data_IF_968552621097
#
_entry.id   IF_968552621097
#
_cell.length_a   1.000
_cell.length_b   1.000
_cell.length_c   1.000
_cell.angle_alpha   90.00
_cell.angle_beta   90.00
_cell.angle_gamma   90.00
#
_symmetry.space_group_name_H-M   'P 1'
#
loop_
_entity.id
_entity.type
_entity.pdbx_description
1 polymer ?
#
# COMPACT_ATOMS: atom_id res chain seq x y z
N UNK A 1 4.86 35.86 -2.72
CA UNK A 1 4.40 34.41 -3.72
C UNK A 1 5.45 33.81 -4.33
N UNK A 2 5.35 32.24 -3.14
CA UNK A 2 5.94 31.46 -3.16
C UNK A 2 5.75 30.39 -4.85
N UNK A 3 6.53 30.42 -5.87
CA UNK A 3 6.43 29.59 -6.69
C UNK A 3 6.37 28.13 -6.46
N UNK A 4 5.48 27.67 -6.31
CA UNK A 4 5.22 26.22 -6.33
C UNK A 4 5.91 26.09 -7.69
N UNK A 5 6.54 24.97 -7.73
CA UNK A 5 7.69 24.03 -9.11
C UNK A 5 6.02 23.31 -9.34
N UNK A 6 5.99 22.92 -10.79
CA UNK A 6 5.27 22.41 -11.61
C UNK A 6 4.78 20.73 -10.71
N UNK A 7 6.91 20.04 -10.86
CA UNK A 7 6.32 18.83 -10.20
C UNK A 7 5.65 18.30 -8.83
N UNK A 8 5.77 20.03 -8.05
CA UNK A 8 5.25 19.90 -6.66
C UNK A 8 3.47 20.07 -6.25
N UNK A 9 3.19 21.18 -7.51
CA UNK A 9 1.61 20.77 -7.28
C UNK A 9 1.08 19.62 -8.37
N UNK A 10 2.00 18.87 -9.11
CA UNK A 10 1.77 17.65 -9.76
C UNK A 10 0.85 16.44 -8.76
N UNK A 11 2.55 16.89 -7.46
CA UNK A 11 2.23 16.14 -6.09
C UNK A 11 1.50 15.72 -5.22
N UNK A 12 0.68 17.86 -5.09
CA UNK A 12 -0.42 17.61 -4.34
C UNK A 12 -1.74 17.65 -5.14
N UNK A 13 -1.87 17.35 -6.54
CA UNK A 13 -2.98 16.97 -7.03
C UNK A 13 -3.52 15.49 -6.71
N UNK A 14 -2.47 14.91 -6.28
CA UNK A 14 -2.54 13.43 -5.39
C UNK A 14 -3.34 13.32 -4.54
N UNK A 15 -4.07 14.19 -4.02
CA UNK A 15 -4.96 14.33 -2.54
C UNK A 15 -5.99 14.43 -2.36
N UNK A 16 -6.69 14.86 -3.75
CA UNK A 16 -7.90 15.24 -3.74
C UNK A 16 -9.49 13.91 -3.88
N UNK A 17 -9.96 13.48 -3.01
CA UNK A 17 -10.68 11.88 -2.83
C UNK A 17 -11.77 11.72 -3.79
N UNK A 18 -11.74 12.20 -5.20
CA UNK A 18 -12.58 12.06 -6.42
C UNK A 18 -12.23 11.26 -7.71
N UNK A 19 -10.70 11.55 -8.32
CA UNK A 19 -10.00 10.89 -9.43
C UNK A 19 -8.48 11.10 -9.06
N UNK A 20 -7.85 9.80 -8.84
CA UNK A 20 -6.55 9.45 -8.74
C UNK A 20 -6.26 9.51 -10.23
N UNK A 21 -5.58 10.66 -11.30
CA UNK A 21 -5.40 10.67 -12.47
C UNK A 21 -3.03 10.24 -12.55
N UNK A 22 -3.80 9.23 -13.54
CA UNK A 22 -2.10 9.00 -13.86
C UNK A 22 -1.35 9.93 -14.66
N UNK A 23 0.39 10.21 -14.06
CA UNK A 23 0.72 11.15 -15.19
C UNK A 23 1.00 11.69 -16.33
N UNK A 24 0.22 10.92 -17.50
CA UNK A 24 0.27 10.80 -18.84
C UNK A 24 -1.13 11.40 -18.79
N UNK A 25 -2.51 11.13 -17.65
CA UNK A 25 -3.73 12.20 -17.87
C UNK A 25 -4.63 10.80 -18.83
N UNK A 26 -3.90 9.80 -19.34
CA UNK A 26 -4.64 8.80 -20.23
C UNK A 26 -5.81 8.14 -19.11
N UNK A 27 -5.24 7.35 -17.77
CA UNK A 27 -6.11 6.51 -16.91
C UNK A 27 -6.40 7.52 -15.38
N UNK A 28 -7.31 6.99 -14.82
CA UNK A 28 -7.73 6.87 -13.77
C UNK A 28 -7.82 6.07 -12.64
N UNK A 29 -7.50 5.62 -11.34
CA UNK A 29 -8.54 5.06 -10.42
C UNK A 29 -9.51 6.07 -10.04
N UNK A 30 -10.69 5.47 -10.05
CA UNK A 30 -11.58 6.38 -8.80
C UNK A 30 -11.91 5.24 -7.84
N UNK A 31 -12.34 5.35 -6.62
CA UNK A 31 -12.86 5.33 -5.12
C UNK A 31 -14.53 4.97 -5.62
N UNK A 32 -15.01 3.61 -5.32
CA UNK A 32 -16.79 3.95 -5.27
C UNK A 32 -17.13 2.63 -4.63
N UNK A 33 -17.74 2.71 -3.80
CA UNK A 33 -18.95 2.08 -2.69
C UNK A 33 -19.63 0.90 -3.92
N UNK A 34 -19.20 -0.58 -2.89
CA UNK A 34 -20.30 -1.38 -3.18
C UNK A 34 -21.30 -1.94 -1.87
N UNK A 35 -22.83 -2.30 -1.97
CA UNK A 35 -23.74 -2.68 -1.46
C UNK A 35 -23.77 -1.52 0.06
N UNK A 36 -24.98 -1.42 0.28
CA UNK A 36 -24.82 -0.26 1.50
C UNK A 36 -24.03 0.50 1.97
N UNK A 37 -23.04 0.53 0.87
CA UNK A 37 -21.77 1.81 1.70
C UNK A 37 -21.07 0.93 2.08
N UNK A 38 -21.17 -0.07 2.18
CA UNK A 38 -19.97 -1.09 3.46
C UNK A 38 -18.72 -1.38 3.15
N UNK A 39 -18.43 -1.47 1.20
CA UNK A 39 -17.08 -2.30 0.67
C UNK A 39 -16.57 -0.97 -0.05
N UNK A 40 -15.63 -0.90 0.25
CA UNK A 40 -14.76 0.08 -1.19
C UNK A 40 -14.35 -0.94 -1.72
N UNK A 41 -14.12 -0.40 -3.47
CA UNK A 41 -13.82 -1.12 -4.42
C UNK A 41 -12.72 0.21 -5.01
N UNK A 42 -11.99 -0.05 -5.57
CA UNK A 42 -11.34 0.70 -6.80
C UNK A 42 -11.60 0.49 -8.07
N UNK A 43 -11.72 1.53 -9.10
CA UNK A 43 -12.58 1.41 -10.55
C UNK A 43 -11.11 2.10 -11.08
N UNK A 44 -10.48 1.00 -11.69
CA UNK A 44 -9.81 1.78 -12.83
C UNK A 44 -10.35 2.13 -14.06
N UNK A 45 -10.33 3.13 -14.25
CA UNK A 45 -10.38 4.24 -16.02
C UNK A 45 -9.84 4.64 -16.65
N UNK A 46 -9.89 3.86 -18.33
CA UNK A 46 -9.32 4.27 -19.38
C UNK A 46 -10.12 5.62 -20.24
N UNK A 47 -9.33 6.67 -19.83
CA UNK A 47 -10.12 7.99 -20.01
C UNK A 47 -10.70 8.33 -21.18
N UNK A 48 -9.63 7.79 -22.34
CA UNK A 48 -9.90 8.05 -23.78
C UNK A 48 -10.80 7.11 -24.62
N UNK A 49 -11.40 6.04 -23.90
CA UNK A 49 -11.97 4.72 -24.42
C UNK A 49 -13.36 4.82 -23.45
N UNK A 50 -13.17 5.34 -21.97
CA UNK A 50 -14.24 5.21 -20.55
C UNK A 50 -14.54 3.66 -20.55
N UNK A 51 -13.67 2.68 -20.93
CA UNK A 51 -13.41 1.30 -20.65
C UNK A 51 -13.12 1.27 -18.99
N UNK A 52 -13.66 0.81 -18.38
CA UNK A 52 -13.50 0.91 -16.86
C UNK A 52 -13.11 -1.10 -16.70
N UNK A 53 -12.37 -1.17 -15.51
CA UNK A 53 -12.10 -2.73 -14.71
C UNK A 53 -12.23 -2.53 -12.99
N UNK A 54 -13.01 -3.34 -12.52
CA UNK A 54 -13.12 -2.94 -10.49
C UNK A 54 -12.29 -3.88 -10.24
N UNK A 55 -11.57 -3.34 -9.56
CA UNK A 55 -10.54 -3.87 -8.80
C UNK A 55 -10.90 -4.42 -7.50
N UNK A 56 -11.56 -5.51 -6.79
CA UNK A 56 -12.07 -5.54 -5.92
C UNK A 56 -10.96 -5.47 -4.22
N UNK A 57 -11.46 -4.31 -3.34
CA UNK A 57 -10.81 -4.15 -2.23
C UNK A 57 -10.94 -5.01 -1.46
N UNK A 58 -11.49 -6.14 -1.37
CA UNK A 58 -11.72 -6.87 -0.05
C UNK A 58 -12.22 -7.10 1.17
N UNK A 59 -12.88 -5.80 0.94
CA UNK A 59 -13.80 -5.46 2.43
C UNK A 59 -13.02 -4.23 3.17
N UNK A 60 -12.08 -3.25 1.90
CA UNK A 60 -11.57 -2.61 2.39
C UNK A 60 -12.42 -0.75 3.10
N UNK A 61 -12.21 -0.37 4.06
CA UNK A 61 -13.18 0.91 4.47
C UNK A 61 -12.40 2.18 3.41
N UNK A 62 -11.49 2.00 3.09
CA UNK A 62 -10.68 3.21 2.17
C UNK A 62 -9.75 2.96 0.82
N UNK A 63 -9.72 3.23 0.55
CA UNK A 63 -8.63 3.26 -0.31
C UNK A 63 -7.43 4.62 -1.18
N UNK A 64 -6.18 4.08 -1.36
CA UNK A 64 -5.63 4.98 -1.82
C UNK A 64 -4.40 4.74 -3.54
N UNK A 65 -4.41 5.36 -4.20
CA UNK A 65 -3.50 5.08 -5.60
C UNK A 65 -2.44 5.87 -5.50
N UNK A 66 -1.32 5.15 -6.16
CA UNK A 66 0.06 5.63 -6.47
C UNK A 66 0.36 5.26 -7.90
N UNK A 67 0.33 6.48 -8.57
CA UNK A 67 0.73 6.24 -10.38
C UNK A 67 2.63 6.00 -10.33
N UNK A 68 2.94 5.46 -11.30
CA UNK A 68 4.16 4.97 -11.14
C UNK A 68 4.24 6.60 -12.48
N UNK A 69 5.90 7.16 -12.22
CA UNK A 69 6.02 8.16 -12.85
C UNK A 69 5.43 8.31 -14.34
N UNK A 70 5.75 6.66 -14.98
CA UNK A 70 5.66 6.85 -16.66
C UNK A 70 4.13 6.43 -16.97
N UNK A 71 3.51 6.24 -15.70
CA UNK A 71 1.67 5.68 -15.83
C UNK A 71 1.85 4.36 -16.67
N UNK A 72 2.84 3.37 -16.38
CA UNK A 72 2.74 2.17 -16.54
C UNK A 72 2.47 1.17 -15.52
N UNK A 73 2.32 1.45 -14.17
CA UNK A 73 1.90 0.99 -13.24
C UNK A 73 0.98 2.01 -12.06
N UNK A 74 0.41 1.04 -11.09
CA UNK A 74 -0.40 2.03 -10.39
C UNK A 74 -0.11 0.75 -8.74
N UNK A 75 0.24 1.61 -7.91
CA UNK A 75 -0.01 0.77 -6.85
C UNK A 75 -1.19 1.51 -6.03
N UNK A 76 -2.02 0.66 -5.49
CA UNK A 76 -3.17 1.01 -4.51
C UNK A 76 -3.18 -0.07 -3.70
N UNK A 77 -3.21 0.99 -2.63
CA UNK A 77 -3.61 0.56 -0.67
C UNK A 77 -4.78 0.31 -0.52
N UNK A 78 -5.02 -0.84 0.27
CA UNK A 78 -6.40 -0.67 0.42
C UNK A 78 -6.17 -0.83 2.40
N UNK A 79 -7.00 0.27 3.39
CA UNK A 79 -7.40 -0.25 4.41
C UNK A 79 -8.57 -0.54 5.16
N UNK A 80 -8.16 -2.22 5.37
CA UNK A 80 -9.30 -2.98 6.19
C UNK A 80 -9.57 -2.61 7.18
N UNK A 81 -10.62 -2.68 7.45
CA UNK A 81 -11.36 -3.24 9.00
C UNK A 81 -10.69 -4.37 9.55
N UNK A 82 -10.61 -4.40 11.29
CA UNK A 82 -9.76 -5.96 11.41
C UNK A 82 -8.33 -6.05 10.78
N UNK A 83 -7.54 -4.58 10.82
CA UNK A 83 -6.01 -5.44 11.27
C UNK A 83 -5.40 -5.63 9.98
N UNK A 84 -5.64 -5.68 8.89
CA UNK A 84 -4.77 -5.88 7.45
C UNK A 84 -4.92 -4.85 6.34
N UNK A 85 -3.64 -4.01 6.72
CA UNK A 85 -3.75 -3.06 5.08
C UNK A 85 -3.42 -3.98 4.39
N UNK A 86 -3.38 -3.62 2.71
CA UNK A 86 -2.83 -4.68 1.90
C UNK A 86 -2.34 -3.38 0.25
N UNK A 87 -1.60 -3.54 0.02
CA UNK A 87 -0.99 -3.08 -1.11
C UNK A 87 -0.98 -4.00 -2.50
N UNK A 88 -1.92 -3.90 -3.44
CA UNK A 88 -1.76 -4.24 -4.79
C UNK A 88 -0.95 -3.19 -5.99
N UNK A 89 -0.09 -4.04 -6.52
CA UNK A 89 0.58 -3.32 -8.05
C UNK A 89 -0.34 -3.64 -8.79
N UNK A 90 -0.85 -2.94 -9.86
CA UNK A 90 -1.07 -3.37 -11.43
C UNK A 90 -0.34 -2.66 -12.27
N UNK A 91 0.26 -3.52 -13.17
CA UNK A 91 0.47 -3.30 -14.81
C UNK A 91 -0.90 -2.59 -15.54
N UNK A 92 -0.75 -1.25 -15.93
CA UNK A 92 -1.31 -0.59 -17.17
C UNK A 92 -0.44 -1.10 -18.52
N UNK A 93 -1.12 -1.91 -19.37
CA UNK A 93 -1.03 -2.17 -20.75
C UNK A 93 -2.17 -2.28 -21.47
N UNK A 94 -2.22 -0.81 -22.62
CA UNK A 94 -3.24 -1.03 -23.67
C UNK A 94 -4.87 -0.75 -23.02
N UNK A 95 -4.76 -0.56 -22.16
CA UNK A 95 -6.13 -0.17 -21.01
C UNK A 95 -6.86 -1.14 -20.20
N UNK A 96 -5.78 -2.06 -20.09
CA UNK A 96 -6.08 -3.56 -19.15
C UNK A 96 -5.15 -2.57 -18.36
N UNK A 97 -5.73 -3.61 -17.39
CA UNK A 97 -4.79 -3.68 -15.74
C UNK A 97 -4.68 -5.06 -15.69
N UNK A 98 -3.37 -5.35 -15.04
CA UNK A 98 -3.38 -6.66 -14.14
C UNK A 98 -2.30 -6.62 -13.14
N UNK A 99 -2.61 -7.52 -12.35
CA UNK A 99 -2.17 -7.25 -10.98
C UNK A 99 -0.46 -8.00 -11.29
N UNK A 100 0.44 -7.51 -10.43
CA UNK A 100 2.02 -8.15 -10.57
C UNK A 100 2.05 -8.60 -9.08
N UNK A 101 2.14 -9.60 -9.31
CA UNK A 101 2.22 -10.69 -8.08
C UNK A 101 3.60 -10.05 -7.15
N UNK A 102 3.37 -9.18 -6.24
CA UNK A 102 4.43 -9.11 -4.83
C UNK A 102 5.26 -10.12 -4.51
N UNK A 103 6.60 -9.88 -3.73
CA UNK A 103 7.49 -10.44 -3.34
C UNK A 103 6.92 -11.44 -2.43
N UNK A 104 7.34 -12.81 -1.65
CA UNK A 104 6.91 -13.64 -0.10
C UNK A 104 7.80 -12.81 0.84
N UNK A 105 7.71 -12.92 1.96
CA UNK A 105 8.74 -12.89 3.16
C UNK A 105 8.26 -11.49 3.47
N UNK A 106 7.46 -10.53 2.58
CA UNK A 106 7.34 -8.68 3.57
C UNK A 106 6.74 -8.99 4.56
N UNK A 107 5.96 -9.96 4.99
CA UNK A 107 4.88 -9.63 6.33
C UNK A 107 5.78 -9.41 7.75
N UNK A 108 4.97 -8.44 8.71
CA UNK A 108 5.79 -7.73 9.10
C UNK A 108 5.99 -9.04 10.72
N UNK A 109 5.44 -9.80 10.66
CA UNK A 109 5.42 -10.90 11.74
C UNK A 109 6.71 -11.31 11.94
N UNK A 110 7.33 -11.75 10.66
CA UNK A 110 9.18 -12.30 10.30
C UNK A 110 9.79 -11.10 11.30
N UNK A 111 9.70 -9.99 11.44
CA UNK A 111 10.59 -9.35 11.51
C UNK A 111 10.74 -9.07 12.90
N UNK A 112 9.20 -9.53 13.66
CA UNK A 112 9.39 -9.21 15.21
C UNK A 112 10.69 -9.71 15.65
N UNK A 113 11.44 -9.26 16.88
CA UNK A 113 12.83 -9.51 17.54
C UNK A 113 12.27 -10.82 18.07
N UNK A 114 13.88 -11.67 18.64
CA UNK A 114 13.40 -13.10 18.92
C UNK A 114 12.73 -13.56 20.37
N UNK A 115 13.02 -12.21 21.29
CA UNK A 115 12.49 -12.25 22.77
C UNK A 115 10.98 -12.49 22.59
N UNK A 116 10.36 -11.39 21.65
CA UNK A 116 8.85 -10.84 21.57
C UNK A 116 8.22 -12.44 20.41
N UNK A 117 8.71 -13.16 19.57
CA UNK A 117 7.97 -14.53 18.73
C UNK A 117 7.47 -15.39 20.00
N UNK A 118 8.23 -15.78 21.06
CA UNK A 118 7.77 -16.65 21.80
C UNK A 118 6.78 -16.19 22.71
N UNK A 119 7.00 -14.64 23.08
CA UNK A 119 6.49 -13.91 24.00
C UNK A 119 4.73 -13.39 23.73
N UNK A 120 4.81 -13.02 22.04
CA UNK A 120 4.04 -11.92 21.72
C UNK A 120 2.33 -13.39 22.57
N UNK A 121 1.60 -12.68 23.06
CA UNK A 121 0.35 -13.05 23.41
C UNK A 121 -0.56 -12.38 22.23
N UNK A 122 -0.89 -11.10 22.25
CA UNK A 122 -1.55 -11.03 20.83
C UNK A 122 -0.32 -9.60 19.45
N UNK A 123 -0.74 -10.79 18.29
CA UNK A 123 -0.05 -9.50 17.06
C UNK A 123 -1.10 -8.53 16.76
N UNK A 124 -1.13 -6.96 16.42
CA UNK A 124 -1.68 -6.75 16.13
C UNK A 124 -1.98 -5.93 14.79
N UNK A 125 -2.91 -5.19 14.39
CA UNK A 125 -2.83 -5.23 13.14
C UNK A 125 -1.45 -4.76 12.14
N UNK A 126 -1.43 -5.78 10.89
CA UNK A 126 -0.33 -5.72 10.48
C UNK A 126 -0.47 -4.76 8.78
N UNK A 127 -0.09 -4.30 8.15
CA UNK A 127 0.16 -3.79 6.91
C UNK A 127 1.48 -3.66 5.62
N UNK A 128 0.88 -4.12 4.98
CA UNK A 128 2.20 -3.48 3.67
C UNK A 128 1.33 -2.37 2.89
N UNK A 129 1.71 -1.54 2.62
CA UNK A 129 1.69 -0.11 2.26
C UNK A 129 2.38 0.11 1.17
N UNK A 130 2.38 0.85 0.07
CA UNK A 130 3.26 1.58 -0.76
C UNK A 130 3.35 2.92 -0.51
N UNK A 131 4.22 3.23 -0.36
CA UNK A 131 4.85 4.99 0.27
C UNK A 131 4.81 5.61 -0.94
N UNK A 132 5.74 5.33 -2.31
CA UNK A 132 6.51 6.12 -3.37
C UNK A 132 6.58 5.31 -4.02
N UNK A 133 6.74 5.51 -5.44
CA UNK A 133 7.93 5.50 -6.43
C UNK A 133 8.96 6.15 -6.37
N UNK A 134 10.14 4.71 -6.54
CA UNK A 134 11.35 5.81 -6.35
C UNK A 134 11.84 6.14 -8.26
N UNK A 135 11.68 5.32 -8.95
CA UNK A 135 11.30 5.71 -10.34
C UNK A 135 10.36 4.88 -10.93
N UNK A 136 10.42 4.72 -12.26
CA UNK A 136 9.43 4.03 -13.46
C UNK A 136 8.94 2.34 -12.83
N UNK A 137 10.69 1.75 -12.41
CA UNK A 137 10.30 0.33 -11.63
C UNK A 137 10.64 0.12 -10.77
N UNK A 138 10.42 0.82 -9.82
CA UNK A 138 10.74 0.72 -8.35
C UNK A 138 9.87 1.30 -7.30
N UNK A 139 9.64 0.89 -6.50
CA UNK A 139 8.49 1.36 -5.53
C UNK A 139 8.96 0.73 -4.03
N UNK A 140 8.74 1.98 -3.57
CA UNK A 140 9.17 1.62 -1.69
C UNK A 140 7.80 1.08 -1.22
N UNK A 141 7.78 -0.30 -0.53
CA UNK A 141 6.68 -0.64 0.40
C UNK A 141 6.99 -0.50 1.77
N UNK A 142 5.94 -0.51 2.86
CA UNK A 142 6.76 -0.43 4.13
C UNK A 142 6.03 -1.82 4.56
N UNK A 143 6.66 -2.35 5.53
CA UNK A 143 5.60 -3.85 6.44
C UNK A 143 5.55 -3.42 7.94
N UNK A 144 4.55 -2.90 8.11
CA UNK A 144 4.15 -2.83 9.66
C UNK A 144 3.44 -3.48 10.58
N UNK A 145 3.85 -3.38 11.62
CA UNK A 145 2.58 -3.88 12.78
C UNK A 145 2.08 -2.31 13.50
N UNK A 146 0.96 -2.30 14.47
CA UNK A 146 0.50 -1.85 15.46
C UNK A 146 0.08 -2.39 16.33
N UNK A 147 0.07 -1.55 17.64
CA UNK A 147 -0.24 -2.20 18.97
C UNK A 147 0.32 -4.00 19.13
N UNK A 148 1.32 -3.94 18.56
CA UNK A 148 1.88 -5.41 18.72
C UNK A 148 2.17 -5.61 20.00
N UNK A 149 1.90 -6.34 21.29
CA UNK A 149 2.20 -6.29 22.58
C UNK A 149 2.53 -7.41 23.31
N UNK A 150 3.87 -7.11 23.99
CA UNK A 150 3.62 -8.50 25.20
C UNK A 150 2.75 -8.02 26.37
N UNK A 151 1.63 -8.55 26.74
CA UNK A 151 0.89 -8.90 27.63
C UNK A 151 1.34 -10.29 28.99
N UNK A 152 1.59 -9.00 30.55
CA UNK A 152 2.25 -10.02 31.00
C UNK A 152 0.63 -11.05 31.57
N UNK A 153 0.71 -12.09 31.60
CA UNK A 153 -0.50 -13.19 31.95
C UNK A 153 -0.69 -12.65 33.26
N UNK A 154 -1.81 -12.06 33.32
CA UNK A 154 -2.51 -11.44 33.93
C UNK A 154 -2.81 -9.47 33.96
N UNK A 155 -1.94 -8.90 33.53
CA UNK A 155 -2.42 -7.50 33.74
C UNK A 155 -2.56 -7.16 32.05
N UNK A 156 -4.03 -6.39 31.98
CA UNK A 156 -4.80 -5.85 31.13
C UNK A 156 -3.84 -4.89 30.29
N UNK A 157 -4.41 -4.51 28.65
CA UNK A 157 -4.06 -3.95 27.83
C UNK A 157 -3.37 -2.62 28.37
N UNK A 158 -3.04 -1.83 29.20
CA UNK A 158 -2.76 -0.70 29.68
C UNK A 158 -1.31 -1.25 30.16
N UNK A 159 -0.71 -1.93 30.27
CA UNK A 159 0.88 -1.39 30.47
C UNK A 159 1.89 -2.81 29.91
N UNK A 160 1.60 -3.31 29.28
CA UNK A 160 2.32 -3.88 28.15
C UNK A 160 3.40 -3.10 27.04
N UNK A 161 4.77 -3.47 26.78
CA UNK A 161 5.46 -2.90 25.66
C UNK A 161 5.34 -3.40 24.57
N UNK A 162 4.54 -2.43 23.65
CA UNK A 162 4.33 -2.41 22.32
C UNK A 162 5.80 -2.88 21.59
N UNK A 163 5.98 -3.87 20.50
CA UNK A 163 7.19 -4.65 19.75
C UNK A 163 6.29 -4.14 18.57
N UNK A 164 6.23 -2.98 18.13
CA UNK A 164 6.21 -2.23 16.99
C UNK A 164 7.07 -2.80 16.11
N UNK A 165 6.99 -3.31 14.81
CA UNK A 165 7.70 -3.22 13.60
C UNK A 165 7.43 -2.11 12.44
N UNK A 166 8.23 -1.87 12.15
CA UNK A 166 8.43 -1.11 10.59
C UNK A 166 9.85 -1.61 9.41
N UNK A 167 9.49 -2.06 8.79
CA UNK A 167 10.35 -2.97 8.17
C UNK A 167 10.17 -2.05 6.85
N UNK A 168 10.93 -1.46 5.77
CA UNK A 168 10.71 -0.87 4.24
C UNK A 168 11.43 -1.91 3.35
N UNK A 169 10.83 -1.82 1.99
CA UNK A 169 11.15 -2.90 0.85
C UNK A 169 11.17 -1.90 -0.07
N UNK A 170 12.31 -2.12 -0.80
CA UNK A 170 12.92 -1.43 -2.51
C UNK A 170 12.32 -2.34 -2.85
N UNK A 171 11.30 -2.60 -3.76
CA UNK A 171 10.74 -3.71 -4.60
C UNK A 171 11.02 -2.95 -6.34
N UNK A 172 11.58 -4.25 -6.85
CA UNK A 172 12.22 -3.82 -8.51
C UNK A 172 10.91 -4.04 -9.60
N UNK A 173 10.22 -4.14 -10.04
CA UNK A 173 8.81 -4.30 -10.68
C UNK A 173 9.24 -4.79 -12.31
N UNK A 174 9.15 -5.84 -12.73
CA UNK A 174 9.44 -6.62 -14.53
C UNK A 174 7.82 -6.88 -14.93
N UNK A 175 8.32 -6.89 -16.18
CA UNK A 175 6.81 -7.93 -16.48
C UNK A 175 6.51 -9.08 -16.07
N UNK A 176 5.62 -9.01 -15.36
CA UNK A 176 4.84 -9.83 -14.58
C UNK A 176 5.10 -10.63 -13.54
N UNK A 177 6.44 -9.91 -12.65
CA UNK A 177 6.94 -10.05 -11.58
C UNK A 177 7.63 -9.03 -10.64
N UNK A 178 7.99 -8.91 -9.65
CA UNK A 178 8.25 -8.33 -8.18
C UNK A 178 9.13 -9.26 -7.63
N UNK A 179 10.85 -8.52 -7.05
CA UNK A 179 11.37 -8.59 -6.55
C UNK A 179 11.93 -7.52 -5.39
N UNK A 180 12.59 -8.64 -4.04
CA UNK A 180 13.24 -7.38 -3.27
C UNK A 180 14.42 -6.70 -3.40
N UNK A 181 15.24 -5.76 -3.60
CA UNK A 181 16.23 -5.00 -4.35
C UNK A 181 17.08 -4.24 -3.10
N UNK A 182 16.25 -3.87 -1.87
CA UNK A 182 16.93 -3.74 -0.71
C UNK A 182 15.89 -3.58 0.50
N UNK A 183 16.19 -3.60 1.80
CA UNK A 183 14.86 -3.83 3.32
C UNK A 183 16.08 -3.24 3.41
N UNK A 184 15.19 -2.36 4.88
CA UNK A 184 15.74 -1.92 6.03
C UNK A 184 15.13 -1.63 7.13
N UNK A 185 15.67 -1.60 8.59
CA UNK A 185 14.26 -1.41 9.40
C UNK A 185 14.28 0.40 9.74
N UNK A 186 13.36 0.73 10.53
CA UNK A 186 13.96 2.30 11.55
C UNK A 186 14.52 1.81 12.54
N UNK A 187 15.06 0.87 13.36
CA UNK A 187 16.15 0.50 14.15
C UNK A 187 17.20 0.38 13.21
N UNK A 188 18.01 0.79 13.10
CA UNK A 188 19.31 1.16 12.11
C UNK A 188 20.28 -0.36 12.69
N UNK A 189 20.58 -1.48 12.05
CA UNK A 189 21.23 -2.38 12.12
C UNK A 189 21.11 -3.33 11.11
#
# INVERSE_FOLDING_TARGET
MFLVSVSTALSLNNNNPETWHSPNKKYAVKESFYGEGKRVIAVFVNLSTGRSVVIDGSGARNSTALWNPDSHYVAINFERSHNWGDAAVYRVEKGRVSEIKLPSGMEATRFLPSPAKDQILHVGPQAIRAIRWLDTNRIELVSETAGAGLYRQGDGPADGESVDVERHFVVKISRGSAKIVKSYGKNGA
#
